data_IF_217696983480
#
_entry.id   IF_217696983480
#
_cell.length_a   1.000
_cell.length_b   1.000
_cell.length_c   1.000
_cell.angle_alpha   90.00
_cell.angle_beta   90.00
_cell.angle_gamma   90.00
#
_symmetry.space_group_name_H-M   'P 1'
#
loop_
_entity.id
_entity.type
_entity.pdbx_description
1 polymer ?
#
# COMPACT_ATOMS: atom_id res chain seq x y z
N UNK A 1 -12.42 13.23 -31.29
CA UNK A 1 -11.09 13.01 -31.28
C UNK A 1 -10.66 13.10 -30.13
N UNK A 2 -10.72 12.23 -29.17
CA UNK A 2 -9.93 11.90 -27.50
C UNK A 2 -9.68 10.37 -26.73
N UNK A 3 -9.48 10.06 -27.95
CA UNK A 3 -8.96 7.92 -27.53
C UNK A 3 -6.98 8.39 -28.11
N UNK A 4 -6.66 9.25 -27.64
CA UNK A 4 -5.08 9.33 -28.07
C UNK A 4 -3.82 9.28 -27.48
N UNK A 5 -4.64 9.32 -25.90
CA UNK A 5 -3.71 8.15 -24.70
C UNK A 5 -3.48 6.72 -24.70
N UNK A 6 -3.11 6.58 -25.73
CA UNK A 6 -2.83 4.95 -25.60
C UNK A 6 -1.74 4.76 -24.34
N UNK A 7 -2.07 3.83 -23.29
CA UNK A 7 -1.13 2.99 -22.22
C UNK A 7 0.19 2.92 -22.11
N UNK A 8 0.50 2.91 -23.71
CA UNK A 8 1.77 2.34 -24.22
C UNK A 8 2.80 3.81 -24.16
N UNK A 9 2.17 4.84 -24.19
CA UNK A 9 2.60 6.62 -24.64
C UNK A 9 2.77 6.59 -22.97
N UNK A 10 2.22 6.28 -22.21
CA UNK A 10 2.30 6.70 -20.75
C UNK A 10 3.15 5.89 -19.99
N UNK A 11 3.11 4.78 -19.99
CA UNK A 11 4.59 4.00 -20.01
C UNK A 11 6.25 4.70 -20.24
N UNK A 12 5.76 5.14 -21.47
CA UNK A 12 7.21 5.61 -22.17
C UNK A 12 7.91 6.73 -21.43
N UNK A 13 6.43 8.17 -20.99
CA UNK A 13 6.53 9.14 -20.21
C UNK A 13 6.97 9.22 -18.85
N UNK A 14 6.54 7.92 -18.52
CA UNK A 14 6.76 7.21 -17.03
C UNK A 14 8.01 7.38 -16.85
N UNK A 15 8.76 6.20 -17.65
CA UNK A 15 10.13 5.77 -17.71
C UNK A 15 11.36 7.22 -17.86
N UNK A 16 10.66 7.84 -18.35
CA UNK A 16 11.50 9.42 -18.75
C UNK A 16 11.60 10.19 -17.23
N UNK A 17 10.48 10.50 -16.36
CA UNK A 17 9.95 10.81 -15.16
C UNK A 17 10.87 9.96 -14.36
N UNK A 18 10.68 9.03 -14.27
CA UNK A 18 11.58 8.28 -13.16
C UNK A 18 13.34 8.86 -13.44
N UNK A 19 13.44 8.58 -14.45
CA UNK A 19 14.83 8.79 -14.64
C UNK A 19 15.36 10.01 -14.28
N UNK A 20 14.56 11.24 -14.84
CA UNK A 20 14.76 12.71 -14.55
C UNK A 20 14.96 12.63 -12.70
N UNK A 21 13.93 12.16 -12.31
CA UNK A 21 13.51 12.23 -10.55
C UNK A 21 14.20 11.11 -9.92
N UNK A 22 14.49 10.33 -10.49
CA UNK A 22 15.60 9.06 -9.74
C UNK A 22 13.94 8.38 -8.93
N UNK A 23 14.56 7.03 -8.70
CA UNK A 23 13.52 6.24 -8.11
C UNK A 23 13.23 6.22 -6.48
N UNK A 24 14.26 6.99 -5.91
CA UNK A 24 14.21 7.60 -4.09
C UNK A 24 13.69 8.37 -3.73
N UNK A 25 13.10 9.48 -4.96
CA UNK A 25 12.21 10.42 -4.70
C UNK A 25 10.54 10.35 -4.77
N UNK A 26 10.75 9.37 -5.77
CA UNK A 26 9.33 8.69 -6.34
C UNK A 26 9.17 7.58 -5.31
N UNK A 27 9.31 6.62 -4.27
CA UNK A 27 9.44 6.15 -3.50
C UNK A 27 8.84 6.56 -2.12
N UNK A 28 9.51 7.94 -1.73
CA UNK A 28 9.63 8.41 -0.85
C UNK A 28 8.05 9.22 -0.73
N UNK A 29 7.83 9.66 -1.60
CA UNK A 29 6.76 10.81 -1.98
C UNK A 29 5.28 9.55 -2.43
N UNK A 30 5.73 8.76 -3.50
CA UNK A 30 4.90 7.61 -3.59
C UNK A 30 4.29 7.21 -2.76
N UNK A 31 5.06 6.85 -1.46
CA UNK A 31 4.62 6.08 -0.14
C UNK A 31 3.50 6.34 0.52
N UNK A 32 3.61 7.97 1.09
CA UNK A 32 2.92 9.02 1.58
C UNK A 32 1.58 9.10 0.62
N UNK A 33 1.55 9.61 -0.47
CA UNK A 33 0.36 9.53 -1.91
C UNK A 33 -0.32 7.91 -1.73
N UNK A 34 1.01 6.91 -1.69
CA UNK A 34 0.10 5.60 -2.13
C UNK A 34 -0.63 5.35 -1.14
N UNK A 35 0.09 5.58 0.45
CA UNK A 35 -1.03 5.08 1.78
C UNK A 35 -2.63 6.01 1.12
N UNK A 36 -2.43 7.27 1.36
CA UNK A 36 -3.64 8.17 1.32
C UNK A 36 -4.51 7.70 0.15
N UNK A 37 -4.01 7.20 -0.81
CA UNK A 37 -5.32 6.84 -1.96
C UNK A 37 -5.28 5.41 -1.81
N UNK A 38 -4.61 4.14 -0.97
CA UNK A 38 -4.81 3.06 -0.43
C UNK A 38 -6.11 2.84 0.40
N UNK A 39 -6.04 4.27 1.41
CA UNK A 39 -6.79 4.23 2.38
C UNK A 39 -8.70 4.44 1.72
N UNK A 40 -7.83 5.79 0.62
CA UNK A 40 -9.46 6.32 0.01
C UNK A 40 -10.27 5.43 -0.93
N UNK A 41 -9.60 4.00 -1.28
CA UNK A 41 -9.88 2.90 -1.96
C UNK A 41 -10.23 2.18 -1.37
N UNK A 42 -9.72 2.12 0.15
CA UNK A 42 -10.55 0.77 0.83
C UNK A 42 -11.92 1.71 1.86
N UNK A 43 -12.09 2.74 1.78
CA UNK A 43 -12.78 3.33 2.42
C UNK A 43 -14.29 3.10 1.20
N UNK A 44 -14.02 3.20 -0.38
CA UNK A 44 -14.85 3.46 -0.97
C UNK A 44 -15.19 2.46 -1.41
N UNK A 45 -14.76 1.08 -1.32
CA UNK A 45 -14.62 -0.60 -1.69
C UNK A 45 -15.61 -0.86 -0.15
N UNK A 46 -15.33 -0.35 0.97
CA UNK A 46 -15.78 -0.66 1.98
C UNK A 46 -17.33 -0.61 2.41
N UNK A 47 -17.64 0.92 1.81
CA UNK A 47 -18.93 1.66 1.66
C UNK A 47 -19.48 0.74 0.47
N UNK A 48 -19.25 0.04 -0.34
CA UNK A 48 -19.53 -0.49 -1.86
C UNK A 48 -20.05 -1.59 -1.41
N UNK A 49 -19.25 -2.57 -0.56
CA UNK A 49 -19.32 -3.90 0.20
C UNK A 49 -20.32 -3.79 1.07
N UNK A 50 -20.39 -2.98 2.03
CA UNK A 50 -21.59 -2.36 2.55
C UNK A 50 -22.98 -2.57 2.28
N UNK A 51 -23.26 -1.84 1.17
CA UNK A 51 -24.08 -1.16 -0.44
C UNK A 51 -25.02 -3.13 -0.76
N UNK A 52 -23.88 -3.70 -0.75
CA UNK A 52 -24.53 -5.28 -1.42
C UNK A 52 -24.10 -5.97 -0.44
N UNK A 53 -23.93 -6.11 0.83
CA UNK A 53 -24.45 -6.74 2.44
C UNK A 53 -25.33 -6.28 3.03
N UNK A 54 -25.90 -5.28 2.93
CA UNK A 54 -27.28 -4.73 3.60
C UNK A 54 -28.26 -5.99 2.78
N UNK A 55 -28.43 -6.06 1.46
CA UNK A 55 -28.80 -7.38 0.93
C UNK A 55 -28.74 -8.73 1.11
N UNK A 56 -27.88 -9.04 1.86
CA UNK A 56 -27.34 -10.54 1.79
C UNK A 56 -26.44 -10.33 3.40
N UNK A 57 -27.54 -11.19 4.44
CA UNK A 57 -26.85 -11.42 5.46
C UNK A 57 -26.72 -11.04 6.87
N UNK A 58 -27.32 -10.73 7.65
CA UNK A 58 -27.69 -10.96 8.87
C UNK A 58 -27.28 -12.30 9.63
N UNK A 59 -25.92 -12.58 9.66
CA UNK A 59 -25.11 -14.17 10.09
C UNK A 59 -24.01 -13.91 9.46
N UNK A 60 -23.36 -14.41 10.88
CA UNK A 60 -21.62 -14.60 11.05
C UNK A 60 -20.63 -13.63 11.19
N UNK A 61 -20.67 -13.28 12.95
CA UNK A 61 -19.72 -13.32 13.82
C UNK A 61 -18.88 -14.53 13.18
N UNK A 62 -17.13 -14.14 13.09
CA UNK A 62 -16.21 -14.86 13.49
C UNK A 62 -15.05 -14.56 13.60
N UNK A 63 -14.18 -14.04 14.00
CA UNK A 63 -12.57 -13.89 14.41
C UNK A 63 -11.95 -14.47 12.71
N UNK A 64 -10.90 -13.48 12.59
CA UNK A 64 -9.37 -13.97 11.85
C UNK A 64 -8.88 -12.53 11.65
N UNK A 65 -7.74 -12.36 11.29
CA UNK A 65 -6.04 -12.94 12.02
C UNK A 65 -4.88 -12.09 12.30
N UNK A 66 -5.21 -11.47 13.35
CA UNK A 66 -3.60 -10.46 13.45
C UNK A 66 -2.05 -11.70 13.45
N UNK A 67 -1.86 -11.51 12.02
CA UNK A 67 -0.67 -11.59 11.86
C UNK A 67 0.00 -10.47 10.83
N UNK A 68 0.52 -10.31 12.37
CA UNK A 68 1.95 -9.64 12.18
C UNK A 68 2.93 -9.67 11.74
N UNK A 69 3.15 -9.02 10.34
CA UNK A 69 4.34 -9.67 9.89
C UNK A 69 5.76 -8.89 10.19
N UNK A 70 6.15 -9.06 11.18
CA UNK A 70 7.27 -9.36 12.08
C UNK A 70 8.41 -9.42 10.81
N UNK A 71 8.69 -8.38 9.98
CA UNK A 71 10.22 -8.52 9.44
C UNK A 71 10.97 -8.06 10.25
N UNK A 72 12.10 -9.11 10.33
CA UNK A 72 13.09 -8.49 10.40
C UNK A 72 14.39 -7.41 10.51
N UNK A 73 14.43 -6.64 11.68
CA UNK A 73 15.70 -5.67 11.57
C UNK A 73 16.46 -6.20 12.75
N UNK A 74 17.22 -7.00 12.33
CA UNK A 74 18.76 -7.34 12.94
C UNK A 74 19.81 -5.68 13.03
N UNK A 75 19.84 -5.13 14.33
CA UNK A 75 20.76 -4.21 14.43
C UNK A 75 21.34 -4.55 15.83
N UNK A 76 22.50 -5.14 15.88
CA UNK A 76 23.44 -5.69 16.92
C UNK A 76 22.97 -4.16 18.29
N UNK A 77 23.22 -4.99 19.73
CA UNK A 77 23.64 -4.90 20.68
C UNK A 77 23.95 -5.89 21.56
N UNK A 78 25.49 -6.20 21.24
CA UNK A 78 26.70 -7.04 22.08
C UNK A 78 26.61 -6.44 23.48
N UNK A 79 26.07 -6.87 24.67
CA UNK A 79 26.48 -6.82 25.87
C UNK A 79 27.39 -8.42 26.46
N UNK A 80 28.01 -8.20 26.64
CA UNK A 80 29.24 -8.69 27.26
C UNK A 80 29.70 -8.57 28.47
N UNK A 81 28.83 -7.96 29.39
CA UNK A 81 29.31 -7.18 31.03
C UNK A 81 27.96 -8.26 32.20
N UNK A 82 28.78 -9.21 32.58
CA UNK A 82 28.03 -9.96 33.75
C UNK A 82 29.25 -10.20 34.66
N UNK A 83 29.80 -8.93 35.52
CA UNK A 83 30.23 -9.54 36.52
C UNK A 83 29.24 -8.99 37.85
N UNK A 84 28.19 -10.05 38.26
CA UNK A 84 28.21 -10.05 39.70
C UNK A 84 27.10 -10.83 39.89
#
# INVERSE_FOLDING_TARGET
MLGGISIWQLLIVFVIVILIFGTKKLRNLGGDLGGAVKGFKNAINEDSKKVEEEKSTEQQSIAHDEKDATFDQVSEKKQQDQEK
#
